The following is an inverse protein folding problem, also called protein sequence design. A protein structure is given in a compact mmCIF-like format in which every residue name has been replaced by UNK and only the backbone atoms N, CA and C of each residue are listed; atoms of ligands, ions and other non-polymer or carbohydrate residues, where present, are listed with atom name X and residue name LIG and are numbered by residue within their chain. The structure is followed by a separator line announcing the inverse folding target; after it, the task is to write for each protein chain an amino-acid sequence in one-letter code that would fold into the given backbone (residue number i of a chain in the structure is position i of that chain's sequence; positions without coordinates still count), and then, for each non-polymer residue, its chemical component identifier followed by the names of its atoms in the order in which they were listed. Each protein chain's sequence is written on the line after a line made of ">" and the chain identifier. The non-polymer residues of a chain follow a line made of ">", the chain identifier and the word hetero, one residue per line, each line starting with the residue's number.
data_IF_536146155721
#
_entry.id   IF_536146155721
#
_cell.length_a   1.000
_cell.length_b   1.000
_cell.length_c   1.000
_cell.angle_alpha   90.00
_cell.angle_beta   90.00
_cell.angle_gamma   90.00
#
_symmetry.space_group_name_H-M   'P 1'
#
loop_
_entity.id
_entity.type
_entity.pdbx_description
1 polymer ?
#
# COMPACT_ATOMS: atom_id res chain seq x y z
N UNK A 1 11.01 26.50 12.82
CA UNK A 1 10.56 25.53 13.83
C UNK A 1 10.37 24.48 13.16
N UNK A 2 10.87 23.03 13.70
CA UNK A 2 10.69 21.70 14.18
C UNK A 2 9.61 21.21 14.28
N UNK A 3 8.35 20.29 13.45
CA UNK A 3 7.19 20.29 14.15
C UNK A 3 7.84 19.25 15.47
N UNK A 4 7.03 19.10 16.25
CA UNK A 4 7.20 18.04 17.69
C UNK A 4 6.00 17.25 17.68
N UNK A 5 6.18 15.95 17.86
CA UNK A 5 5.18 15.54 18.61
C UNK A 5 4.11 15.74 19.57
N UNK A 6 4.88 16.76 20.93
CA UNK A 6 4.39 17.15 21.50
C UNK A 6 2.94 18.30 21.21
N UNK A 7 3.41 18.99 20.36
CA UNK A 7 2.58 20.11 19.44
C UNK A 7 1.09 19.54 19.14
N UNK A 8 1.15 17.63 18.31
CA UNK A 8 0.25 17.24 18.10
C UNK A 8 -0.74 17.05 19.25
N UNK A 9 -0.20 15.84 20.25
CA UNK A 9 -0.50 15.79 21.76
C UNK A 9 -1.49 16.59 22.19
N UNK A 10 -0.95 17.99 22.22
CA UNK A 10 -1.39 19.10 23.05
C UNK A 10 -3.11 19.48 22.04
N UNK A 11 -2.56 19.55 20.43
CA UNK A 11 -3.87 19.31 20.12
C UNK A 11 -4.99 18.47 19.98
N UNK A 12 -4.56 17.41 20.45
CA UNK A 12 -5.55 16.06 20.35
C UNK A 12 -6.10 16.40 22.15
N UNK A 13 -5.53 16.42 22.69
CA UNK A 13 -5.93 16.68 24.28
C UNK A 13 -6.82 17.99 24.22
N UNK A 14 -6.54 19.12 23.74
CA UNK A 14 -7.68 20.01 23.37
C UNK A 14 -8.73 19.81 22.55
N UNK A 15 -8.67 18.98 21.14
CA UNK A 15 -9.64 18.74 21.05
C UNK A 15 -10.55 17.49 21.74
N UNK A 16 -9.83 16.90 22.53
CA UNK A 16 -10.45 15.57 23.70
C UNK A 16 -11.60 16.35 24.07
N UNK A 17 -11.22 17.01 25.06
CA UNK A 17 -11.51 18.69 25.95
C UNK A 17 -12.71 18.80 25.24
N UNK A 18 -12.55 19.20 24.09
CA UNK A 18 -13.75 20.17 23.38
C UNK A 18 -14.86 19.23 22.64
N UNK A 19 -14.64 18.04 23.09
CA UNK A 19 -15.17 17.20 22.24
C UNK A 19 -15.51 17.15 20.99
N UNK A 20 -14.05 17.65 20.47
CA UNK A 20 -14.41 17.91 18.77
C UNK A 20 -13.84 16.38 18.38
N UNK A 21 -13.98 16.33 16.95
CA UNK A 21 -13.26 15.17 16.51
C UNK A 21 -12.45 15.77 15.19
N UNK A 22 -10.93 15.12 14.97
CA UNK A 22 -9.85 15.40 14.63
C UNK A 22 -9.61 14.32 13.22
N UNK A 23 -9.09 15.07 11.70
CA UNK A 23 -9.17 13.92 11.06
C UNK A 23 -7.59 14.18 10.40
N UNK A 24 -6.68 13.28 10.89
CA UNK A 24 -5.51 13.43 11.02
C UNK A 24 -4.84 13.32 9.22
N UNK A 25 -4.26 13.90 8.32
CA UNK A 25 -3.82 13.85 7.22
C UNK A 25 -2.55 14.78 6.85
N UNK A 26 -1.84 13.68 6.13
CA UNK A 26 -0.37 14.28 5.11
C UNK A 26 -1.35 15.01 3.99
N UNK A 27 -0.45 14.55 2.77
CA UNK A 27 -0.78 15.30 1.78
C UNK A 27 -2.14 15.18 1.28
N UNK A 28 -2.95 14.29 1.76
CA UNK A 28 -4.10 14.17 1.26
C UNK A 28 -4.85 13.50 -0.29
N UNK A 29 -3.67 12.76 -0.51
CA UNK A 29 -3.37 12.08 -1.78
C UNK A 29 -4.57 11.17 -2.29
N UNK A 30 -4.56 9.91 -0.66
CA UNK A 30 -5.48 9.13 -0.86
C UNK A 30 -7.20 9.53 -0.41
N UNK A 31 -6.84 9.96 0.62
CA UNK A 31 -8.38 10.36 1.25
C UNK A 31 -8.37 12.33 1.25
N UNK A 32 -8.68 12.89 0.10
CA UNK A 32 -8.60 14.15 0.11
C UNK A 32 -9.80 14.73 0.77
N UNK A 33 -10.73 14.45 1.52
CA UNK A 33 -12.10 14.95 2.14
C UNK A 33 -11.90 14.63 3.82
N UNK A 34 -12.23 15.38 4.38
CA UNK A 34 -11.96 14.96 6.14
C UNK A 34 -13.77 15.09 5.77
N UNK A 35 -14.18 14.46 6.77
CA UNK A 35 -15.74 13.98 7.33
C UNK A 35 -16.28 15.62 7.90
N UNK A 36 -17.37 15.73 7.68
CA UNK A 36 -18.12 16.81 7.88
C UNK A 36 -18.05 17.95 9.20
N UNK A 37 -17.69 16.82 10.14
CA UNK A 37 -17.83 17.00 11.74
C UNK A 37 -16.43 16.74 12.15
N UNK A 38 -15.55 17.10 10.99
CA UNK A 38 -14.16 16.73 11.81
C UNK A 38 -12.90 17.88 11.74
N UNK A 39 -12.24 18.31 12.24
CA UNK A 39 -11.39 19.54 11.85
C UNK A 39 -10.20 18.31 11.28
N UNK A 40 -9.20 19.60 10.66
CA UNK A 40 -8.09 18.86 9.84
C UNK A 40 -6.72 19.32 10.77
N UNK A 41 -6.28 17.65 11.23
CA UNK A 41 -4.83 17.61 12.02
C UNK A 41 -4.00 17.89 11.28
N UNK A 42 -3.40 18.69 10.38
CA UNK A 42 -1.99 18.60 9.50
C UNK A 42 -1.13 17.95 9.27
N UNK A 43 -0.40 16.69 9.06
CA UNK A 43 0.82 16.17 9.32
C UNK A 43 1.37 16.43 8.75
N UNK A 44 1.81 17.60 7.56
CA UNK A 44 2.60 18.04 6.36
C UNK A 44 4.16 18.47 7.06
N UNK A 45 3.81 19.21 8.29
CA UNK A 45 5.06 19.89 9.07
C UNK A 45 5.89 19.10 9.23
N UNK A 46 5.56 17.44 9.49
CA UNK A 46 7.28 16.63 10.10
C UNK A 46 7.28 16.17 8.69
N UNK A 47 7.94 16.87 7.87
CA UNK A 47 8.66 16.25 7.07
C UNK A 47 9.98 16.28 6.90
N UNK A 48 11.11 16.23 7.86
CA UNK A 48 12.38 16.17 8.21
C UNK A 48 12.58 14.76 8.16
N UNK A 49 13.77 14.48 6.78
CA UNK A 49 14.30 13.61 7.19
C UNK A 49 15.95 14.14 8.68
N UNK A 50 15.09 13.18 9.72
CA UNK A 50 15.64 13.76 11.25
C UNK A 50 17.13 12.92 11.69
N UNK A 51 17.28 11.74 10.98
CA UNK A 51 18.30 10.64 11.45
C UNK A 51 18.96 9.66 9.86
N UNK A 52 20.16 9.97 9.81
CA UNK A 52 20.04 8.36 8.92
C UNK A 52 21.56 7.92 8.99
N UNK A 53 21.85 6.52 8.85
CA UNK A 53 22.43 5.89 9.61
C UNK A 53 23.16 4.90 8.13
N UNK A 54 23.82 4.69 7.23
CA UNK A 54 23.87 4.46 5.99
C UNK A 54 24.68 2.92 6.87
N UNK A 55 25.61 2.85 7.99
CA UNK A 55 26.29 1.82 7.96
C UNK A 55 24.92 0.63 8.45
N UNK A 56 24.26 1.48 8.89
CA UNK A 56 23.40 0.21 9.62
C UNK A 56 22.45 0.02 9.10
N UNK A 57 21.90 0.86 7.58
CA UNK A 57 21.00 0.97 6.69
C UNK A 57 19.61 1.44 7.29
N UNK A 58 19.78 2.43 8.77
CA UNK A 58 18.35 3.21 9.10
C UNK A 58 18.34 3.86 9.15
N UNK A 59 16.91 4.95 8.67
CA UNK A 59 16.39 6.32 8.76
C UNK A 59 15.15 6.66 9.74
N UNK A 60 15.46 7.84 10.31
CA UNK A 60 14.18 8.30 11.09
C UNK A 60 13.86 9.10 10.36
N UNK A 61 12.58 9.37 9.89
CA UNK A 61 11.89 10.49 8.90
C UNK A 61 10.19 10.54 9.47
N UNK A 62 10.13 12.30 9.66
CA UNK A 62 8.13 12.49 10.07
C UNK A 62 7.45 12.02 9.36
N UNK A 63 6.47 11.70 9.46
CA UNK A 63 5.01 11.35 9.24
C UNK A 63 4.42 12.39 7.77
N UNK A 64 5.02 13.29 7.66
CA UNK A 64 4.68 14.37 6.76
C UNK A 64 5.68 14.24 5.59
N UNK A 65 6.94 13.44 5.86
CA UNK A 65 7.83 13.70 4.56
C UNK A 65 7.56 12.85 3.25
N UNK A 66 7.60 13.58 2.24
CA UNK A 66 6.90 12.69 1.07
C UNK A 66 7.62 11.59 0.55
N UNK A 67 7.04 10.61 -0.06
CA UNK A 67 8.06 9.58 -0.25
C UNK A 67 9.33 9.60 -1.31
N UNK A 68 8.51 10.23 -2.41
CA UNK A 68 9.35 10.64 -3.60
C UNK A 68 10.42 12.09 -3.02
N UNK A 69 10.43 12.56 -2.44
CA UNK A 69 11.84 13.05 -1.69
C UNK A 69 12.47 12.26 -0.95
N UNK A 70 11.95 11.97 -0.09
CA UNK A 70 12.24 10.74 0.87
C UNK A 70 13.55 9.85 -0.18
N UNK A 71 13.13 9.07 -0.90
CA UNK A 71 13.40 8.46 -2.06
C UNK A 71 14.70 9.21 -2.76
N UNK A 72 14.55 10.30 -2.83
CA UNK A 72 15.62 11.20 -3.60
C UNK A 72 17.13 10.87 -2.91
N UNK A 73 16.59 11.76 -1.61
CA UNK A 73 17.29 11.63 -0.31
C UNK A 73 18.24 10.44 0.11
N UNK A 74 17.69 9.35 0.08
CA UNK A 74 17.84 8.09 0.47
C UNK A 74 19.15 8.14 -0.61
N UNK A 75 18.78 8.07 -2.04
CA UNK A 75 19.23 7.42 -3.04
C UNK A 75 20.87 8.08 -3.79
N UNK A 76 20.75 9.31 -2.82
CA UNK A 76 21.78 9.87 -3.16
C UNK A 76 22.98 9.27 -1.86
N UNK A 77 22.65 8.92 -0.82
CA UNK A 77 23.44 8.24 -0.01
C UNK A 77 23.75 6.75 -0.61
N UNK A 78 23.17 6.37 -1.45
CA UNK A 78 23.31 5.00 -1.78
C UNK A 78 22.58 4.27 -1.14
N UNK A 79 21.42 4.29 -0.44
CA UNK A 79 20.46 3.32 -0.07
C UNK A 79 19.03 3.13 -0.74
N UNK A 80 17.78 3.08 0.03
CA UNK A 80 16.42 2.86 -0.71
C UNK A 80 15.67 2.32 0.39
N UNK A 81 14.12 2.93 -0.27
CA UNK A 81 13.45 2.29 0.81
C UNK A 81 12.27 1.26 -0.22
N UNK A 82 12.33 0.00 0.34
CA UNK A 82 11.05 -1.11 -0.52
C UNK A 82 10.01 -0.38 -0.15
N UNK A 83 9.51 0.47 -0.65
CA UNK A 83 8.09 0.74 -0.15
C UNK A 83 7.54 1.85 -1.49
N UNK A 84 6.53 1.18 -2.27
CA UNK A 84 6.25 1.68 -3.41
C UNK A 84 4.60 1.39 -3.40
N UNK A 85 4.03 2.07 -2.44
CA UNK A 85 2.41 2.41 -2.55
C UNK A 85 1.96 2.89 -3.95
N UNK A 86 0.61 2.30 -3.54
CA UNK A 86 -0.06 3.27 -5.27
C UNK A 86 0.07 4.91 -5.03
N UNK A 87 -0.06 5.66 -6.17
CA UNK A 87 0.28 6.94 -6.32
C UNK A 87 1.50 7.11 -4.98
N UNK A 88 2.63 6.74 -5.28
CA UNK A 88 3.83 7.30 -4.37
C UNK A 88 4.30 8.67 -4.20
N UNK A 89 4.06 9.64 -5.76
CA UNK A 89 4.24 10.77 -5.65
C UNK A 89 3.15 11.88 -5.31
N UNK A 90 4.06 12.64 -4.08
CA UNK A 90 2.89 13.17 -3.36
C UNK A 90 2.26 12.62 -2.71
N UNK A 91 2.35 11.06 -2.22
CA UNK A 91 2.11 10.60 -0.53
C UNK A 91 3.02 11.42 0.22
N UNK A 92 2.81 10.69 1.56
CA UNK A 92 3.52 11.29 2.76
C UNK A 92 3.85 9.94 3.32
N UNK A 93 5.20 9.84 3.62
CA UNK A 93 5.33 8.42 4.82
C UNK A 93 4.34 7.98 5.52
N UNK A 94 4.10 8.77 6.59
CA UNK A 94 2.99 8.85 7.32
C UNK A 94 1.15 7.97 6.62
N UNK A 95 1.20 8.51 5.92
CA UNK A 95 -0.19 8.60 5.10
C UNK A 95 -0.27 7.36 4.21
N UNK A 96 0.80 6.87 3.80
CA UNK A 96 1.55 5.64 2.95
C UNK A 96 0.78 4.18 3.99
N UNK A 97 1.97 5.18 5.54
CA UNK A 97 2.07 3.74 6.18
C UNK A 97 0.43 3.30 6.77
N UNK A 98 0.02 4.45 7.30
CA UNK A 98 -1.62 4.41 7.67
C UNK A 98 -2.59 3.91 6.85
N UNK A 99 -2.58 3.84 5.81
CA UNK A 99 -3.14 3.16 4.76
C UNK A 99 -2.84 1.72 4.85
N UNK A 100 -1.74 1.61 4.85
CA UNK A 100 -1.51 0.10 4.86
C UNK A 100 -1.17 -1.13 3.69
N UNK A 101 -1.38 -0.20 2.52
CA UNK A 101 -0.80 -0.51 1.17
C UNK A 101 -0.02 -1.00 0.77
N UNK A 102 0.75 -1.57 0.53
CA UNK A 102 1.86 -2.01 -0.01
C UNK A 102 1.80 -1.80 -1.99
N UNK A 103 3.03 -1.85 -2.17
CA UNK A 103 2.80 -2.04 -4.20
C UNK A 103 3.76 -3.04 -4.28
N UNK A 104 3.80 -3.49 -5.78
CA UNK A 104 4.13 -4.23 -6.01
C UNK A 104 5.80 -4.97 -5.14
N UNK A 105 6.59 -4.05 -4.65
CA UNK A 105 7.46 -4.38 -3.87
C UNK A 105 7.47 -5.38 -3.05
N UNK A 106 6.15 -5.12 -2.38
CA UNK A 106 5.28 -6.30 -1.15
C UNK A 106 5.57 -7.29 -1.57
N UNK A 107 6.20 -7.71 -2.86
CA UNK A 107 5.93 -9.63 -3.26
C UNK A 107 7.40 -10.06 -2.70
N UNK A 108 8.39 -9.43 -2.78
CA UNK A 108 9.89 -9.59 -2.75
C UNK A 108 10.55 -8.72 -1.36
N UNK A 109 9.67 -8.08 -0.43
CA UNK A 109 10.29 -7.35 0.45
C UNK A 109 9.40 -7.45 1.87
N UNK A 110 8.46 -7.68 1.21
CA UNK A 110 7.23 -7.77 2.45
C UNK A 110 6.44 -6.81 2.70
N UNK A 111 5.12 -6.64 3.19
CA UNK A 111 4.23 -5.39 3.52
C UNK A 111 4.53 -4.54 4.21
N UNK A 112 4.20 -3.21 3.96
CA UNK A 112 4.65 -2.06 4.76
C UNK A 112 4.96 -2.12 5.76
N UNK A 113 5.19 -3.01 6.94
CA UNK A 113 4.84 -3.04 8.26
C UNK A 113 6.42 -3.38 8.22
N UNK A 114 6.88 -4.49 7.30
CA UNK A 114 8.60 -4.97 6.90
C UNK A 114 9.25 -3.59 7.36
N UNK A 115 8.90 -2.93 6.61
CA UNK A 115 10.08 -1.84 6.16
C UNK A 115 10.31 -1.15 7.52
N UNK A 116 9.53 -0.96 8.61
CA UNK A 116 9.40 -0.34 9.85
C UNK A 116 10.13 -1.17 10.75
N UNK A 117 11.03 0.10 12.04
CA UNK A 117 11.73 -0.66 12.68
C UNK A 117 11.37 -0.54 14.23
N UNK A 118 10.09 1.08 14.05
CA UNK A 118 9.49 1.75 15.34
C UNK A 118 8.61 2.93 14.29
N UNK A 119 8.12 3.61 15.84
CA UNK A 119 7.17 4.70 15.22
C UNK A 119 7.25 5.36 16.36
N UNK A 120 6.54 7.00 16.05
CA UNK A 120 6.15 7.75 17.47
C UNK A 120 4.64 7.78 16.73
N UNK A 121 3.96 7.83 17.98
CA UNK A 121 2.34 7.97 18.01
C UNK A 121 2.07 8.52 18.62
N UNK A 122 0.78 9.08 18.58
CA UNK A 122 -0.21 10.06 19.32
C UNK A 122 -1.62 9.36 19.50
N UNK A 123 -1.72 8.76 20.60
CA UNK A 123 -2.92 8.33 20.85
C UNK A 123 -4.15 9.35 21.24
N UNK A 124 -5.33 8.78 21.55
CA UNK A 124 -6.53 9.67 21.33
C UNK A 124 -6.96 10.50 22.33
N UNK A 125 -6.11 10.04 23.63
CA UNK A 125 -5.70 10.75 24.68
C UNK A 125 -4.80 11.80 25.24
N UNK A 126 -4.03 12.13 23.85
CA UNK A 126 -3.25 13.17 23.69
C UNK A 126 -1.83 12.13 24.21
N UNK A 127 -1.70 11.00 24.66
CA UNK A 127 -0.56 10.40 25.18
C UNK A 127 0.70 10.00 24.33
N UNK A 128 2.01 10.25 24.23
CA UNK A 128 2.60 10.11 22.79
C UNK A 128 3.67 8.55 23.22
N UNK A 129 3.13 8.19 22.29
CA UNK A 129 3.57 6.39 22.74
C UNK A 129 4.45 6.46 21.59
N UNK A 130 5.75 5.21 21.97
CA UNK A 130 7.18 4.81 21.28
C UNK A 130 6.86 3.51 20.97
N UNK A 131 6.85 2.58 19.73
CA UNK A 131 6.41 1.83 19.30
C UNK A 131 7.91 1.31 18.73
N UNK A 132 8.13 0.16 19.32
CA UNK A 132 9.80 -0.41 18.62
C UNK A 132 10.77 0.37 19.03
N UNK A 133 11.87 0.52 17.99
CA UNK A 133 13.30 1.21 18.26
C UNK A 133 14.19 1.45 16.63
N UNK A 134 15.08 1.52 16.71
CA UNK A 134 15.71 1.54 15.43
C UNK A 134 16.73 0.41 15.07
N UNK A 135 16.67 -0.76 16.11
CA UNK A 135 17.53 -1.84 16.17
C UNK A 135 16.91 -2.99 15.33
N UNK A 136 16.95 -3.77 14.01
CA UNK A 136 16.35 -4.69 13.22
C UNK A 136 16.10 -5.96 14.21
N UNK A 137 16.22 -6.20 15.35
CA UNK A 137 15.67 -7.58 16.19
C UNK A 137 15.22 -6.36 17.40
N UNK A 138 13.97 -6.25 17.81
CA UNK A 138 13.42 -6.08 18.89
C UNK A 138 12.31 -7.07 19.52
N UNK A 139 13.01 -7.85 20.23
CA UNK A 139 11.82 -9.42 20.98
C UNK A 139 10.89 -8.69 21.87
N UNK A 140 10.80 -7.51 22.36
CA UNK A 140 10.65 -7.33 23.50
C UNK A 140 9.05 -6.69 22.96
N UNK A 141 8.20 -7.35 23.99
CA UNK A 141 6.39 -6.58 23.75
C UNK A 141 5.23 -7.23 22.45
N UNK A 142 4.43 -6.83 22.65
CA UNK A 142 3.68 -6.70 21.63
C UNK A 142 3.92 -5.83 20.11
N UNK A 143 3.96 -6.39 18.93
CA UNK A 143 4.15 -5.53 17.68
C UNK A 143 2.59 -4.54 17.63
N UNK A 144 2.52 -3.86 18.76
CA UNK A 144 1.76 -2.22 18.55
C UNK A 144 1.69 -1.77 16.85
N UNK A 145 2.92 -1.84 16.12
CA UNK A 145 2.75 -1.07 14.67
C UNK A 145 2.15 -2.02 13.90
N UNK A 146 1.50 -2.95 13.88
CA UNK A 146 0.59 -4.04 13.34
C UNK A 146 -0.94 -3.78 13.83
N UNK A 147 -1.07 -2.67 14.86
CA UNK A 147 -1.85 -2.20 14.98
C UNK A 147 -3.00 -0.71 14.14
N UNK A 148 -0.93 -0.05 14.24
CA UNK A 148 -1.19 1.73 13.42
C UNK A 148 -1.53 1.91 11.99
N UNK A 149 -0.55 0.42 11.36
CA UNK A 149 -0.46 0.61 10.16
C UNK A 149 -1.65 -0.26 9.42
N UNK A 150 -2.34 0.18 8.76
CA UNK A 150 -3.60 -0.32 7.77
C UNK A 150 -4.52 0.52 8.58
N UNK A 151 -4.26 1.04 10.06
CA UNK A 151 -5.66 1.59 10.60
C UNK A 151 -6.40 2.91 10.66
N UNK A 152 -5.56 3.31 9.30
CA UNK A 152 -6.37 4.60 8.63
C UNK A 152 -5.97 5.92 9.70
N UNK A 153 -4.92 5.57 10.67
CA UNK A 153 -5.40 6.92 11.58
C UNK A 153 -6.13 6.66 12.98
N UNK A 154 -7.24 5.62 12.69
CA UNK A 154 -8.28 5.54 14.07
C UNK A 154 -7.37 4.90 15.06
N UNK A 155 -6.05 4.73 15.43
CA UNK A 155 -5.88 3.60 16.58
C UNK A 155 -4.51 4.91 17.07
N UNK A 156 -4.63 5.62 16.42
CA UNK A 156 -3.62 6.94 16.87
C UNK A 156 -3.02 7.93 15.54
N UNK A 157 -2.29 8.72 15.79
CA UNK A 157 -1.45 9.66 14.78
C UNK A 157 0.03 9.38 14.70
N UNK A 158 0.40 8.84 13.40
CA UNK A 158 1.85 8.81 13.53
C UNK A 158 2.54 10.31 13.18
N UNK A 159 3.68 10.29 14.25
CA UNK A 159 4.56 11.94 13.57
C UNK A 159 5.75 11.02 13.37
N UNK A 160 6.22 10.29 13.74
CA UNK A 160 7.97 9.92 13.17
C UNK A 160 8.22 8.14 13.17
N UNK A 161 8.73 7.65 12.01
CA UNK A 161 9.17 6.45 11.65
C UNK A 161 10.66 6.26 11.71
N UNK A 162 11.09 5.43 12.14
CA UNK A 162 11.97 4.60 12.39
C UNK A 162 12.13 2.92 10.94
N UNK A 163 12.73 3.68 9.83
CA UNK A 163 12.58 2.64 8.26
C UNK A 163 13.70 1.65 8.81
N UNK A 164 14.18 0.75 8.06
CA UNK A 164 14.52 -0.03 7.38
C UNK A 164 15.25 0.07 6.35
N UNK A 165 16.18 0.39 5.71
CA UNK A 165 16.50 0.44 4.37
C UNK A 165 17.46 -0.38 3.67
N UNK A 166 17.86 -0.25 2.03
CA UNK A 166 18.83 -1.58 1.88
C UNK A 166 19.37 -0.55 1.27
N UNK A 167 20.74 -1.38 0.81
CA UNK A 167 21.70 -0.68 0.16
C UNK A 167 21.60 -0.81 -1.23
N UNK A 168 22.09 0.24 -2.39
CA UNK A 168 21.61 0.45 -3.28
C UNK A 168 22.47 -0.87 -4.29
N UNK A 169 21.09 -1.69 -4.93
CA UNK A 169 21.66 -2.57 -5.96
C UNK A 169 22.59 -2.14 -6.83
N UNK A 170 23.25 -3.23 -7.44
CA UNK A 170 24.22 -3.21 -8.73
C UNK A 170 23.36 -3.37 -9.90
N UNK A 171 22.05 -3.86 -10.00
CA UNK A 171 21.00 -4.45 -10.79
C UNK A 171 20.08 -4.22 -10.61
N UNK A 172 19.25 -3.87 -11.54
CA UNK A 172 17.82 -3.64 -11.16
C UNK A 172 16.91 -3.82 -13.22
N UNK A 173 15.97 -4.99 -13.25
CA UNK A 173 15.19 -5.07 -14.41
C UNK A 173 14.35 -5.86 -14.17
N UNK A 174 13.43 -5.55 -15.67
CA UNK A 174 11.92 -6.01 -15.56
C UNK A 174 12.29 -6.51 -16.96
N UNK A 175 11.50 -7.97 -17.13
CA UNK A 175 10.85 -8.86 -18.01
C UNK A 175 9.00 -8.63 -18.17
N UNK A 176 8.63 -8.90 -19.20
CA UNK A 176 7.04 -8.34 -19.32
C UNK A 176 6.36 -9.48 -20.49
N UNK A 177 5.43 -10.53 -20.08
CA UNK A 177 4.65 -11.00 -21.27
C UNK A 177 3.18 -10.78 -21.16
N UNK A 178 2.87 -10.74 -22.16
CA UNK A 178 1.71 -10.46 -22.78
C UNK A 178 0.46 -11.55 -23.25
N UNK A 179 -0.73 -11.67 -22.95
CA UNK A 179 -1.17 -12.67 -23.04
C UNK A 179 -2.88 -12.48 -22.77
N UNK A 180 -3.27 -13.82 -23.16
CA UNK A 180 -5.00 -13.72 -22.73
C UNK A 180 -5.20 -13.54 -20.92
N UNK A 181 -6.50 -13.64 -20.33
CA UNK A 181 -6.13 -13.39 -18.69
C UNK A 181 -6.29 -14.88 -18.53
N UNK A 182 -6.58 -15.82 -18.81
CA UNK A 182 -5.76 -17.75 -18.91
C UNK A 182 -4.64 -17.95 -19.11
N UNK A 183 -4.12 -17.32 -20.30
CA UNK A 183 -2.93 -17.52 -20.35
C UNK A 183 -1.91 -16.86 -19.33
N UNK A 184 -2.15 -15.61 -18.76
CA UNK A 184 -1.55 -15.06 -17.83
C UNK A 184 -1.74 -15.59 -16.54
N UNK A 185 -2.46 -15.92 -15.99
CA UNK A 185 -2.98 -16.72 -15.22
C UNK A 185 -2.06 -18.48 -15.00
N UNK A 186 -2.19 -18.59 -16.09
CA UNK A 186 -1.58 -20.06 -15.90
C UNK A 186 -0.35 -20.04 -15.75
N UNK A 187 0.91 -19.09 -16.43
CA UNK A 187 2.09 -18.58 -16.32
C UNK A 187 2.13 -17.96 -15.01
N UNK A 188 1.57 -17.10 -14.22
CA UNK A 188 1.42 -16.78 -13.00
C UNK A 188 1.46 -18.05 -12.09
N UNK A 189 0.75 -19.20 -12.15
CA UNK A 189 1.23 -20.27 -10.89
C UNK A 189 2.10 -20.95 -11.30
N UNK A 190 2.65 -20.96 -12.87
CA UNK A 190 3.39 -22.02 -12.87
C UNK A 190 5.15 -21.17 -12.43
N UNK A 191 5.23 -19.98 -12.52
CA UNK A 191 6.10 -19.07 -11.68
C UNK A 191 6.32 -19.27 -9.69
N UNK A 192 4.58 -19.11 -9.34
CA UNK A 192 5.19 -19.30 -8.20
C UNK A 192 4.93 -20.60 -7.94
N UNK A 193 4.90 -21.73 -8.41
CA UNK A 193 5.24 -23.33 -8.02
C UNK A 193 6.99 -23.43 -8.29
N UNK A 194 7.62 -22.55 -9.16
CA UNK A 194 9.21 -22.87 -9.59
C UNK A 194 9.90 -22.14 -8.42
N UNK A 195 9.46 -21.53 -7.68
CA UNK A 195 10.59 -21.00 -6.52
C UNK A 195 11.04 -19.18 -6.82
N UNK A 196 10.57 -19.06 -7.62
CA UNK A 196 10.85 -17.30 -7.97
C UNK A 196 10.58 -16.80 -7.00
N UNK A 197 11.63 -15.91 -6.57
CA UNK A 197 11.61 -14.75 -5.15
C UNK A 197 11.80 -13.77 -6.15
N UNK A 198 11.12 -12.88 -7.04
CA UNK A 198 11.15 -11.79 -7.60
C UNK A 198 11.18 -10.06 -6.62
N UNK A 199 11.51 -9.01 -6.93
CA UNK A 199 11.90 -7.80 -6.37
C UNK A 199 10.36 -7.56 -6.06
N UNK A 200 9.51 -7.57 -7.00
CA UNK A 200 8.29 -7.37 -8.12
C UNK A 200 7.35 -8.45 -8.81
N UNK A 201 6.34 -8.54 -8.66
CA UNK A 201 5.78 -10.35 -9.50
C UNK A 201 4.08 -9.70 -9.33
N UNK A 202 3.85 -8.95 -10.81
CA UNK A 202 2.79 -7.80 -10.86
C UNK A 202 1.72 -8.35 -12.29
N UNK A 203 0.69 -8.29 -12.23
CA UNK A 203 -0.39 -8.46 -13.45
C UNK A 203 -1.27 -7.61 -13.57
N UNK A 204 -1.45 -6.55 -14.41
CA UNK A 204 -1.93 -5.71 -15.13
C UNK A 204 -3.17 -5.86 -16.14
N UNK A 205 -4.42 -5.40 -15.92
CA UNK A 205 -5.25 -5.45 -17.07
C UNK A 205 -5.23 -4.33 -18.49
N UNK A 206 -5.75 -5.01 -19.80
CA UNK A 206 -5.50 -4.21 -21.00
C UNK A 206 -5.16 -2.70 -20.71
N UNK A 207 -6.39 -2.21 -19.85
CA UNK A 207 -6.75 -0.45 -19.85
C UNK A 207 -5.49 -0.14 -19.74
N UNK A 208 -4.73 -0.67 -18.09
CA UNK A 208 -3.56 -0.51 -17.16
C UNK A 208 -2.45 -0.37 -17.72
N UNK A 209 -1.98 -1.58 -19.21
CA UNK A 209 -1.15 -2.37 -19.48
C UNK A 209 -0.74 -1.17 -20.69
N UNK A 210 -1.71 -0.75 -21.52
CA UNK A 210 -1.98 0.36 -22.72
C UNK A 210 -1.72 1.80 -21.92
N UNK A 211 -2.01 2.03 -20.77
CA UNK A 211 -1.64 3.23 -20.36
C UNK A 211 -0.06 3.81 -19.83
N UNK A 212 0.34 2.26 -19.50
CA UNK A 212 1.60 2.58 -19.25
C UNK A 212 2.82 2.15 -20.36
N UNK A 213 2.56 2.18 -21.62
CA UNK A 213 3.46 1.80 -22.67
C UNK A 213 2.99 0.38 -23.19
N UNK A 214 2.49 -0.33 -22.76
CA UNK A 214 2.26 -2.28 -23.15
C UNK A 214 1.40 -1.77 -24.11
N UNK A 215 1.35 -3.22 -24.62
CA UNK A 215 -0.24 -3.70 -25.52
C UNK A 215 -1.12 -3.77 -24.50
N UNK A 216 -2.36 -3.45 -25.68
CA UNK A 216 -3.95 -3.58 -24.94
C UNK A 216 -3.84 -4.99 -24.80
N UNK A 217 -3.40 -5.45 -24.07
CA UNK A 217 -3.39 -6.72 -23.29
C UNK A 217 -3.61 -7.13 -21.94
N UNK A 218 -3.32 -8.28 -21.24
CA UNK A 218 -3.11 -8.82 -19.79
C UNK A 218 -1.51 -8.63 -19.82
N UNK A 219 -1.32 -8.02 -18.96
CA UNK A 219 0.64 -8.43 -19.26
C UNK A 219 0.59 -8.67 -17.48
N UNK A 220 1.99 -9.70 -17.88
CA UNK A 220 2.66 -10.31 -16.86
C UNK A 220 4.22 -9.34 -16.31
N UNK A 221 4.17 -8.51 -15.50
CA UNK A 221 5.90 -8.32 -14.70
C UNK A 221 6.71 -8.51 -13.91
N UNK A 222 7.82 -9.29 -14.19
CA UNK A 222 8.65 -9.65 -12.96
C UNK A 222 9.90 -8.72 -12.92
N UNK A 223 9.83 -7.82 -11.63
CA UNK A 223 11.05 -6.82 -11.49
C UNK A 223 12.25 -7.90 -10.70
N UNK A 224 13.63 -7.84 -10.79
CA UNK A 224 14.39 -8.56 -9.92
C UNK A 224 15.32 -7.24 -9.55
N UNK A 225 16.26 -7.22 -8.65
CA UNK A 225 17.01 -6.13 -8.05
C UNK A 225 17.66 -6.80 -7.61
N UNK A 226 19.25 -6.71 -7.53
CA UNK A 226 20.16 -7.87 -6.78
C UNK A 226 21.61 -7.06 -7.68
N UNK A 227 22.53 -8.60 -7.57
CA UNK A 227 23.65 -8.51 -8.49
C UNK A 227 23.05 -8.74 -9.41
N UNK A 228 24.19 -7.94 -10.51
CA UNK A 228 23.84 -8.17 -12.35
C UNK A 228 23.42 -9.30 -12.43
N UNK A 229 24.60 -10.69 -12.02
CA UNK A 229 24.47 -12.29 -12.90
C UNK A 229 23.23 -12.16 -12.20
N UNK A 230 22.69 -12.13 -10.42
CA UNK A 230 21.48 -12.92 -9.94
C UNK A 230 20.44 -12.21 -10.69
N UNK A 231 20.66 -11.29 -11.43
CA UNK A 231 19.09 -10.28 -11.57
C UNK A 231 18.72 -10.93 -13.41
N UNK A 232 19.56 -11.58 -13.54
CA UNK A 232 19.90 -12.35 -15.03
C UNK A 232 19.65 -13.85 -15.10
N UNK A 233 20.31 -14.14 -14.18
CA UNK A 233 19.66 -15.84 -13.83
C UNK A 233 18.54 -16.11 -13.23
N UNK A 234 17.84 -15.12 -12.43
CA UNK A 234 16.14 -15.23 -12.26
C UNK A 234 15.24 -14.27 -13.08
N UNK A 235 15.96 -13.83 -13.84
CA UNK A 235 15.06 -13.30 -15.38
C UNK A 235 14.88 -14.14 -16.58
N UNK A 236 15.83 -14.75 -16.49
CA UNK A 236 16.22 -16.16 -17.62
C UNK A 236 15.46 -17.02 -17.33
N UNK A 237 15.19 -17.53 -15.79
CA UNK A 237 14.78 -18.75 -15.44
C UNK A 237 12.97 -18.66 -15.50
N UNK A 238 12.42 -17.85 -15.30
CA UNK A 238 11.26 -16.33 -15.54
C UNK A 238 10.48 -17.02 -16.81
N UNK A 239 11.78 -16.54 -17.78
CA UNK A 239 11.57 -16.43 -19.20
C UNK A 239 11.87 -17.51 -19.52
N UNK A 240 12.44 -18.82 -19.48
CA UNK A 240 11.92 -20.08 -19.73
C UNK A 240 10.68 -20.83 -18.93
N UNK A 241 10.62 -20.75 -18.10
CA UNK A 241 9.18 -21.01 -17.62
C UNK A 241 8.10 -20.66 -18.48
N UNK A 242 8.07 -19.47 -18.54
CA UNK A 242 6.64 -18.99 -19.18
C UNK A 242 6.85 -19.22 -20.63
N UNK A 243 7.67 -19.30 -21.25
CA UNK A 243 8.09 -19.20 -22.73
C UNK A 243 7.78 -20.89 -23.02
N UNK A 244 7.85 -21.56 -22.11
CA UNK A 244 7.30 -22.85 -21.93
C UNK A 244 6.05 -23.47 -22.20
N UNK A 245 4.85 -22.10 -22.13
CA UNK A 245 3.24 -22.27 -21.99
C UNK A 245 3.18 -21.93 -23.68
N UNK A 246 4.12 -21.49 -24.32
CA UNK A 246 3.76 -20.88 -25.90
C UNK A 246 2.38 -19.92 -26.04
N UNK A 247 1.62 -19.73 -25.03
CA UNK A 247 0.57 -18.34 -24.82
C UNK A 247 0.91 -17.12 -24.55
N UNK A 248 1.64 -16.66 -23.50
CA UNK A 248 2.39 -15.81 -23.73
C UNK A 248 3.52 -15.39 -24.41
N UNK A 249 3.32 -14.53 -25.48
CA UNK A 249 4.48 -13.44 -25.75
C UNK A 249 5.43 -12.63 -25.19
N UNK A 250 6.79 -12.81 -25.05
CA UNK A 250 7.46 -11.66 -23.89
C UNK A 250 7.47 -10.33 -24.78
N UNK A 251 6.98 -9.23 -24.32
CA UNK A 251 7.04 -8.02 -24.58
C UNK A 251 8.19 -7.00 -23.88
N UNK A 252 8.48 -5.87 -24.89
CA UNK A 252 9.26 -4.55 -23.99
C UNK A 252 8.55 -3.26 -23.99
N UNK A 253 8.33 -2.41 -23.22
CA UNK A 253 7.95 -1.30 -23.28
C UNK A 253 7.80 -0.54 -24.32
N UNK A 254 6.90 0.23 -24.91
CA UNK A 254 7.21 0.97 -26.31
C UNK A 254 8.18 1.96 -26.21
N UNK A 255 9.07 2.28 -27.00
CA UNK A 255 10.01 3.62 -26.73
C UNK A 255 9.98 4.80 -26.31
N UNK A 256 8.73 5.39 -26.73
CA UNK A 256 8.25 6.61 -26.07
C UNK A 256 7.78 6.63 -24.81
N UNK A 257 7.93 5.31 -23.56
CA UNK A 257 8.01 5.18 -22.39
C UNK A 257 8.78 5.95 -21.59
N UNK A 258 8.65 7.06 -20.85
CA UNK A 258 9.51 8.30 -20.11
C UNK A 258 10.71 8.04 -18.98
N UNK A 259 10.59 6.40 -18.87
CA UNK A 259 11.06 6.01 -17.77
C UNK A 259 11.63 4.40 -18.18
N UNK A 260 13.00 3.77 -17.74
CA UNK A 260 13.33 2.75 -18.10
C UNK A 260 13.03 1.46 -17.27
N UNK A 261 11.46 1.77 -16.66
CA UNK A 261 10.70 1.01 -15.41
C UNK A 261 9.43 1.28 -15.56
N UNK A 262 8.30 0.55 -16.06
CA UNK A 262 6.86 1.16 -15.61
C UNK A 262 6.14 1.03 -14.53
N UNK A 263 7.53 0.94 -13.27
CA UNK A 263 6.47 0.69 -11.61
C UNK A 263 6.13 1.78 -11.50
N UNK A 264 6.95 2.66 -11.65
CA UNK A 264 6.40 4.18 -11.07
C UNK A 264 5.49 4.64 -11.64
N UNK A 265 4.92 4.78 -12.81
CA UNK A 265 3.70 4.99 -13.93
C UNK A 265 2.77 4.28 -13.66
N UNK A 266 2.53 2.63 -13.30
CA UNK A 266 2.01 1.90 -12.84
C UNK A 266 1.06 2.13 -11.62
N UNK A 267 2.09 3.05 -10.17
CA UNK A 267 1.72 2.93 -9.01
C UNK A 267 0.89 4.28 -9.41
N UNK A 268 1.87 5.33 -9.70
CA UNK A 268 0.97 6.58 -10.02
C UNK A 268 -0.52 6.39 -11.51
N UNK A 269 -0.89 5.52 -12.08
CA UNK A 269 -2.06 5.19 -12.80
C UNK A 269 -3.09 4.72 -11.57
N UNK A 270 -2.71 3.75 -11.15
CA UNK A 270 -3.58 3.10 -9.94
C UNK A 270 -3.42 4.18 -8.37
N UNK A 271 -3.27 5.26 -8.42
CA UNK A 271 -3.02 5.97 -7.49
C UNK A 271 -4.20 7.04 -7.74
N UNK A 272 -4.39 7.15 -9.60
CA UNK A 272 -4.97 8.25 -9.76
C UNK A 272 -6.31 8.08 -9.85
N UNK A 273 -6.86 6.50 -10.08
CA UNK A 273 -8.24 5.90 -10.27
C UNK A 273 -8.87 7.01 -8.97
N UNK A 274 -10.15 7.34 -9.30
CA UNK A 274 -10.89 8.03 -8.15
C UNK A 274 -11.41 6.67 -7.29
N UNK A 275 -12.18 5.77 -7.34
CA UNK A 275 -12.26 5.00 -6.60
C UNK A 275 -11.12 3.22 -6.60
N UNK A 276 -10.65 3.19 -5.13
CA UNK A 276 -9.72 2.11 -5.51
C UNK A 276 -10.17 0.81 -4.44
N UNK A 277 -10.71 -0.20 -5.15
CA UNK A 277 -11.04 -1.18 -4.11
C UNK A 277 -9.99 -1.87 -4.33
N UNK A 278 -9.33 -2.97 -2.60
CA UNK A 278 -8.51 -3.84 -2.81
C UNK A 278 -9.13 -5.07 -2.15
N UNK A 279 -8.95 -6.19 -3.06
CA UNK A 279 -9.30 -7.59 -2.63
C UNK A 279 -8.16 -8.48 -2.16
N UNK A 280 -8.50 -9.13 -0.88
CA UNK A 280 -7.31 -10.11 -0.90
C UNK A 280 -7.86 -11.21 -1.35
N UNK A 281 -6.88 -11.54 -2.23
CA UNK A 281 -7.31 -13.27 -2.66
C UNK A 281 -6.22 -14.35 -2.14
N UNK A 282 -6.28 -15.60 -2.15
CA UNK A 282 -4.88 -16.28 -2.60
C UNK A 282 -4.56 -16.45 -3.58
N UNK A 283 -2.86 -16.39 -3.32
CA UNK A 283 -1.99 -15.94 -4.91
C UNK A 283 -2.58 -17.19 -6.09
N UNK A 284 -2.80 -18.00 -5.83
CA UNK A 284 -3.44 -19.05 -7.02
C UNK A 284 -4.45 -18.47 -7.54
N UNK A 285 -5.45 -17.52 -6.95
CA UNK A 285 -6.87 -17.56 -6.90
C UNK A 285 -7.34 -15.98 -7.07
N UNK A 286 -5.98 -15.36 -7.66
CA UNK A 286 -6.51 -13.67 -7.93
C UNK A 286 -7.55 -13.78 -9.23
N UNK A 287 -7.51 -14.67 -10.50
CA UNK A 287 -8.35 -14.86 -11.43
C UNK A 287 -9.79 -14.69 -10.90
N UNK A 288 -10.01 -15.56 -10.57
CA UNK A 288 -11.42 -15.63 -9.87
C UNK A 288 -12.07 -14.53 -9.14
N UNK A 289 -10.90 -13.68 -8.44
CA UNK A 289 -11.17 -12.16 -8.17
C UNK A 289 -11.45 -11.32 -8.94
N UNK A 290 -10.83 -11.40 -9.71
CA UNK A 290 -10.91 -10.51 -10.80
C UNK A 290 -12.24 -10.64 -11.93
N UNK A 291 -12.19 -11.96 -11.89
CA UNK A 291 -13.73 -12.19 -12.53
C UNK A 291 -15.19 -12.01 -11.83
N UNK A 292 -14.84 -12.43 -10.13
CA UNK A 292 -15.99 -11.83 -9.25
C UNK A 292 -15.85 -10.27 -9.32
N UNK A 293 -15.01 -9.80 -9.55
CA UNK A 293 -15.04 -8.19 -9.38
C UNK A 293 -15.55 -7.40 -10.45
N UNK A 294 -15.41 -8.05 -12.08
CA UNK A 294 -15.81 -7.67 -13.21
C UNK A 294 -17.34 -7.55 -13.27
N UNK A 295 -18.33 -8.71 -12.33
CA UNK A 295 -19.43 -8.64 -12.92
C UNK A 295 -19.77 -7.88 -11.87
N UNK A 296 -19.16 -7.13 -11.06
CA UNK A 296 -20.06 -5.97 -10.18
C UNK A 296 -19.59 -4.93 -10.57
N UNK A 297 -18.87 -4.56 -10.70
CA UNK A 297 -17.95 -3.13 -11.43
C UNK A 297 -18.44 -2.84 -12.88
N UNK A 298 -19.46 -2.11 -13.21
CA UNK A 298 -19.48 -2.02 -14.66
C UNK A 298 -18.51 -1.18 -15.47
N UNK A 299 -17.85 -0.19 -14.78
CA UNK A 299 -16.83 0.95 -15.19
C UNK A 299 -15.57 0.66 -14.82
N UNK A 300 -14.83 -0.08 -15.40
CA UNK A 300 -13.45 -0.63 -14.60
C UNK A 300 -12.62 0.85 -15.37
N UNK A 301 -11.97 1.23 -14.40
CA UNK A 301 -10.61 1.81 -15.01
C UNK A 301 -9.19 0.92 -15.64
N UNK A 302 -9.29 -0.69 -14.54
CA UNK A 302 -8.12 -0.61 -14.64
C UNK A 302 -8.07 -1.88 -13.42
N UNK A 303 -7.27 -3.15 -13.65
CA UNK A 303 -6.85 -3.91 -12.23
C UNK A 303 -5.46 -4.18 -12.30
N UNK A 304 -4.86 -4.08 -11.25
CA UNK A 304 -3.30 -4.17 -10.84
C UNK A 304 -3.37 -5.60 -10.17
N UNK A 305 -2.87 -6.59 -10.33
CA UNK A 305 -2.43 -7.74 -9.45
C UNK A 305 -1.13 -8.17 -8.60
N UNK A 306 -0.63 -8.18 -7.29
CA UNK A 306 0.41 -8.29 -6.68
C UNK A 306 0.52 -9.69 -6.43
N UNK A 307 0.69 -10.56 -7.15
CA UNK A 307 0.52 -11.87 -7.36
C UNK A 307 1.13 -12.93 -6.23
N UNK A 308 2.12 -12.65 -5.81
CA UNK A 308 2.51 -13.57 -4.54
C UNK A 308 1.64 -13.42 -3.38
N UNK A 309 1.06 -12.19 -3.21
CA UNK A 309 0.47 -11.02 -2.16
C UNK A 309 -1.12 -11.82 -2.22
N UNK A 310 -1.55 -12.22 -3.92
CA UNK A 310 -2.98 -12.45 -3.78
C UNK A 310 -3.75 -10.91 -3.50
N UNK A 311 -2.65 -9.52 -3.70
CA UNK A 311 -3.43 -8.27 -3.85
C UNK A 311 -4.01 -7.74 -5.29
N UNK A 312 -5.08 -8.25 -5.03
CA UNK A 312 -6.18 -7.01 -6.39
C UNK A 312 -6.93 -5.91 -6.03
N UNK A 313 -5.93 -4.87 -7.23
CA UNK A 313 -6.92 -3.20 -6.79
C UNK A 313 -7.24 -3.26 -8.47
N UNK A 314 -8.85 -2.61 -7.71
CA UNK A 314 -9.59 -2.64 -8.95
C UNK A 314 -9.83 -1.01 -8.80
N UNK A 315 -9.88 -0.48 -9.84
CA UNK A 315 -9.81 0.89 -10.33
C UNK A 315 -11.51 1.31 -11.39
N UNK A 316 -12.36 2.07 -10.38
CA UNK A 316 -13.73 2.60 -10.95
C UNK A 316 -13.34 4.09 -11.24
N UNK A 317 -14.15 4.36 -11.69
CA UNK A 317 -14.60 6.12 -11.82
C UNK A 317 -15.28 6.33 -11.12
N UNK A 318 -16.61 6.02 -10.48
CA UNK A 318 -17.21 5.77 -9.23
C UNK A 318 -17.94 4.54 -8.56
N UNK A 319 -18.49 4.32 -7.87
CA UNK A 319 -18.95 3.46 -7.24
C UNK A 319 -19.79 3.60 -6.08
N UNK A 320 -21.51 3.09 -6.50
CA UNK A 320 -22.30 3.15 -5.23
C UNK A 320 -22.25 1.92 -4.06
N UNK A 321 -22.01 2.47 -2.32
CA UNK A 321 -22.06 1.95 -1.55
C UNK A 321 -22.70 0.79 -1.42
N UNK A 322 -24.22 0.13 -2.13
CA UNK A 322 -24.28 -0.87 -2.44
C UNK A 322 -23.49 -1.96 -3.25
N UNK A 323 -22.59 -1.31 -4.04
CA UNK A 323 -22.33 -2.43 -4.93
C UNK A 323 -20.72 -2.62 -4.60
N UNK A 324 -20.58 -1.79 -3.42
CA UNK A 324 -19.37 -2.16 -2.58
C UNK A 324 -19.88 -3.37 -1.71
N UNK A 325 -20.79 -3.09 -1.12
CA UNK A 325 -21.53 -4.15 -0.40
C UNK A 325 -21.96 -5.71 -0.83
N UNK A 326 -22.10 -5.34 -1.94
CA UNK A 326 -22.78 -6.86 -2.52
C UNK A 326 -21.42 -7.41 -3.16
N UNK A 327 -20.46 -6.78 -3.38
CA UNK A 327 -18.91 -7.41 -3.94
C UNK A 327 -18.48 -8.04 -2.58
N UNK A 328 -18.57 -7.63 -1.32
CA UNK A 328 -18.36 -7.87 -0.12
C UNK A 328 -19.14 -9.32 -0.06
N UNK A 329 -20.40 -9.52 0.00
CA UNK A 329 -21.00 -10.31 0.50
C UNK A 329 -20.75 -11.47 -0.47
N UNK A 330 -20.40 -11.11 -2.03
CA UNK A 330 -19.84 -12.37 -2.87
C UNK A 330 -18.72 -12.71 -2.74
N UNK A 331 -17.63 -12.54 -2.01
CA UNK A 331 -16.16 -12.74 -1.73
C UNK A 331 -16.59 -13.22 -0.24
N UNK A 332 -17.32 -12.93 0.61
CA UNK A 332 -17.22 -13.34 1.83
C UNK A 332 -17.08 -14.88 2.15
N UNK A 333 -17.82 -15.54 1.39
CA UNK A 333 -18.08 -17.18 1.43
C UNK A 333 -16.51 -17.62 1.31
N UNK A 334 -15.51 -17.14 0.32
CA UNK A 334 -14.17 -17.32 -0.06
C UNK A 334 -12.91 -17.26 0.64
N UNK A 335 -13.76 -16.35 2.23
CA UNK A 335 -12.80 -15.63 2.95
C UNK A 335 -11.76 -14.36 2.48
N UNK A 336 -12.13 -13.91 1.56
CA UNK A 336 -11.58 -12.80 0.85
C UNK A 336 -12.24 -11.34 1.42
N UNK A 337 -11.23 -10.33 1.83
CA UNK A 337 -12.05 -9.36 2.70
C UNK A 337 -11.76 -8.03 1.28
N UNK A 338 -12.47 -7.82 1.32
CA UNK A 338 -12.54 -6.05 0.33
C UNK A 338 -12.68 -4.73 1.12
N UNK A 339 -11.55 -4.04 0.82
CA UNK A 339 -10.81 -2.53 1.33
C UNK A 339 -11.06 -1.71 0.60
N UNK A 340 -12.16 -0.96 0.86
CA UNK A 340 -12.05 0.17 0.12
C UNK A 340 -11.07 1.50 0.64
N UNK A 341 -10.54 1.00 -0.22
CA UNK A 341 -8.86 1.95 -0.07
C UNK A 341 -8.95 3.38 -0.48
N UNK A 342 -9.79 3.79 -1.54
CA UNK A 342 -9.97 5.13 -2.31
C UNK A 342 -11.34 5.37 -3.07
N UNK A 343 -12.21 6.68 -2.02
CA UNK A 343 -13.36 6.99 -2.74
C UNK A 343 -13.64 8.34 -2.12
N UNK A 344 -14.81 8.88 -2.29
CA UNK A 344 -15.02 10.53 -1.95
C UNK A 344 -15.79 9.97 -0.51
N UNK A 345 -15.68 10.92 0.30
CA UNK A 345 -16.50 10.88 1.47
C UNK A 345 -17.34 10.19 2.19
N UNK A 346 -18.84 10.64 1.39
CA UNK A 346 -20.16 10.11 1.49
C UNK A 346 -19.71 8.56 0.86
N UNK A 347 -19.03 7.87 0.03
CA UNK A 347 -19.04 6.79 -0.31
C UNK A 347 -18.40 6.30 0.91
N UNK A 348 -16.96 6.19 1.31
CA UNK A 348 -16.65 5.87 2.38
C UNK A 348 -17.58 5.90 3.94
N UNK A 349 -18.48 6.85 4.02
CA UNK A 349 -18.82 6.46 5.16
C UNK A 349 -20.42 6.10 4.93
N UNK A 350 -20.57 5.49 3.96
CA UNK A 350 -21.64 4.77 3.61
C UNK A 350 -21.56 3.15 3.86
N UNK A 351 -20.20 2.97 3.09
CA UNK A 351 -19.91 1.86 3.05
C UNK A 351 -18.76 0.90 3.96
N UNK A 352 -18.24 1.80 4.69
CA UNK A 352 -16.12 2.03 5.39
C UNK A 352 -15.94 1.31 4.58
N UNK A 353 -14.76 1.49 5.35
CA UNK A 353 -12.86 1.23 4.51
C UNK A 353 -12.97 -0.13 4.66
N UNK A 354 -13.38 -0.62 5.98
CA UNK A 354 -13.42 -2.23 5.70
C UNK A 354 -14.57 -2.95 5.70
N UNK A 355 -14.87 -4.02 5.55
CA UNK A 355 -16.52 -4.82 5.64
C UNK A 355 -16.90 -4.94 7.00
N UNK A 356 -17.85 -5.83 6.71
CA UNK A 356 -17.83 -6.05 7.77
C UNK A 356 -17.25 -7.14 8.78
N UNK A 357 -16.49 -7.00 10.40
CA UNK A 357 -16.21 -7.53 10.81
C UNK A 357 -16.07 -8.80 11.66
N UNK A 358 -15.57 -9.96 11.46
CA UNK A 358 -16.11 -11.13 12.24
C UNK A 358 -16.11 -10.99 13.96
N UNK A 359 -17.29 -11.55 14.25
CA UNK A 359 -17.43 -11.28 15.09
C UNK A 359 -16.08 -10.82 16.51
N UNK A 360 -15.47 -11.96 16.69
CA UNK A 360 -14.06 -11.88 17.14
C UNK A 360 -12.96 -10.42 17.04
N UNK A 361 -13.04 -10.19 15.42
CA UNK A 361 -11.97 -9.24 14.97
C UNK A 361 -12.86 -8.01 15.35
N UNK A 362 -14.34 -7.85 15.37
CA UNK A 362 -14.78 -6.34 15.78
C UNK A 362 -14.52 -6.60 17.58
N UNK A 363 -15.20 -7.01 18.09
CA UNK A 363 -14.59 -7.71 19.88
C UNK A 363 -12.96 -6.77 20.02
N UNK A 364 -12.37 -7.48 19.35
CA UNK A 364 -10.81 -6.71 19.30
C UNK A 364 -10.63 -5.53 18.54
N UNK A 365 -10.99 -4.96 17.68
CA UNK A 365 -11.29 -3.98 17.01
C UNK A 365 -11.36 -2.61 17.93
N UNK A 366 -12.74 -2.81 18.75
CA UNK A 366 -13.65 -1.82 19.88
C UNK A 366 -12.79 -1.61 20.82
N UNK A 367 -11.97 -2.76 21.14
CA UNK A 367 -11.22 -2.56 22.50
C UNK A 367 -9.81 -2.16 22.32
N UNK A 368 -9.13 -2.71 20.91
CA UNK A 368 -8.34 -1.63 20.61
C UNK A 368 -8.78 -0.24 20.72
N UNK A 369 -9.59 0.58 19.62
CA UNK A 369 -10.29 1.96 19.68
C UNK A 369 -10.60 2.21 20.80
N UNK A 370 -11.33 2.02 22.37
CA UNK A 370 -11.01 2.00 23.13
C UNK A 370 -9.50 2.28 24.08
N UNK A 371 -8.76 1.53 23.56
CA UNK A 371 -7.82 1.84 24.28
C UNK A 371 -6.43 3.21 24.18
N UNK A 372 -6.63 3.54 22.45
CA UNK A 372 -5.92 4.37 21.89
C UNK A 372 -6.52 5.12 21.29
N UNK A 373 -8.07 5.13 21.56
CA UNK A 373 -8.49 6.31 21.32
C UNK A 373 -10.30 6.26 22.27
N UNK A 374 -9.86 6.77 23.34
CA UNK A 374 -11.13 6.36 24.16
C UNK A 374 -11.95 7.73 24.50
N UNK A 375 -11.51 9.14 23.75
CA UNK A 375 -12.76 9.82 23.45
C UNK A 375 -13.32 10.26 22.51
N UNK A 376 -12.62 8.99 21.05
CA UNK A 376 -13.40 8.88 19.71
C UNK A 376 -12.92 10.35 19.26
N UNK A 377 -11.69 10.80 19.45
CA UNK A 377 -11.43 12.28 19.01
C UNK A 377 -10.73 11.74 17.35
N UNK A 378 -10.91 10.94 16.55
CA UNK A 378 -10.14 10.40 15.63
C UNK A 378 -11.17 9.99 14.89
N UNK A 379 -12.15 10.95 13.59
CA UNK A 379 -12.87 10.77 12.62
C UNK A 379 -11.91 9.86 11.73
N UNK A 380 -12.65 8.92 11.92
CA UNK A 380 -12.19 7.64 10.72
C UNK A 380 -13.00 6.74 10.08
N UNK A 381 -13.98 6.67 9.44
CA UNK A 381 -15.03 5.96 9.32
C UNK A 381 -14.50 4.52 8.71
N UNK A 382 -13.70 3.29 9.72
CA UNK A 382 -13.01 2.36 9.26
C UNK A 382 -14.22 1.42 9.45
N UNK A 383 -15.20 1.19 9.85
CA UNK A 383 -16.31 0.24 9.21
C UNK A 383 -17.78 1.11 9.25
N UNK A 384 -18.53 0.42 8.77
CA UNK A 384 -19.92 1.28 8.37
C UNK A 384 -20.90 0.50 9.35
#
# INVERSE_FOLDING_TARGET
>A
MRAEPDGVAEQVREAAAAGRRLFPRGAGSWWPDAPRDASLLDLRPFDALSRFDVADLVATAGAGCPLDQLGARLAEQGAWLALDPPGISGRTLGGALAAGGGGPLAAGYGPPRDQVLGMTVVAGNGTTVRIGGRVVKNVAGFDLAKVVIGGHGGFGVITEINLRLRARAEADATRAWSGSLAAVAAATARLLGSGAAPAAFEVTSPPLSAAVGYDRAWVLALRSIGTARGVEEELDAAARTVTALHDCREIAPTPDTLHPTPWAEWQGMVGSWPVVLRIGSDPASWGDAVALAGRHLGDLLGISVTVPRGTVRVGAGSVAPAVVHALRAALAGRGWPVTLERADAPTREAAGVWGALAPGVRQLTDALRATFDPNGVFAVPLVA
#
